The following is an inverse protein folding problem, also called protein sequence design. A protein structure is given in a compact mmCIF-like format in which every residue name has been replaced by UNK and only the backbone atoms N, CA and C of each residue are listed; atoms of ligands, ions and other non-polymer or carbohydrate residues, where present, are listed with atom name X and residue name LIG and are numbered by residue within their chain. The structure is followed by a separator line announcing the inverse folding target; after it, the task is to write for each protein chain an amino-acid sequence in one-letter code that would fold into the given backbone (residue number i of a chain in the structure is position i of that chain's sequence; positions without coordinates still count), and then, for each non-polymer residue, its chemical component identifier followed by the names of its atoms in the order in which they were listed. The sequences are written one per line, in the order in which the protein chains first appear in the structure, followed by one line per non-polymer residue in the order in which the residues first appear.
data_IF_934971088494
#
_entry.id   IF_934971088494
#
_cell.length_a   1.000
_cell.length_b   1.000
_cell.length_c   1.000
_cell.angle_alpha   90.00
_cell.angle_beta   90.00
_cell.angle_gamma   90.00
#
_symmetry.space_group_name_H-M   'P 1'
#
loop_
_entity.id
_entity.type
_entity.pdbx_description
1 polymer ?
#
# COMPACT_ATOMS: atom_id res chain seq x y z
N UNK A 1 0.83 -8.72 -38.35
CA UNK A 1 0.69 -7.84 -37.62
C UNK A 1 2.48 -8.93 -37.15
N UNK A 2 3.59 -8.63 -37.00
CA UNK A 2 4.27 -9.47 -36.71
C UNK A 2 4.50 -9.78 -35.03
N UNK A 3 4.65 -10.47 -34.50
CA UNK A 3 4.71 -11.76 -33.59
C UNK A 3 5.13 -10.87 -32.32
N UNK A 4 6.60 -10.90 -33.14
CA UNK A 4 8.07 -9.79 -32.27
C UNK A 4 7.41 -8.53 -31.78
N UNK A 5 6.93 -7.69 -32.99
CA UNK A 5 6.36 -6.72 -32.95
C UNK A 5 5.32 -6.52 -31.72
N UNK A 6 4.61 -7.41 -31.72
CA UNK A 6 3.42 -7.67 -30.66
C UNK A 6 4.06 -7.69 -28.73
N UNK A 7 4.93 -8.83 -29.24
CA UNK A 7 5.46 -8.97 -27.77
C UNK A 7 6.39 -8.03 -27.55
N UNK A 8 6.85 -7.48 -28.26
CA UNK A 8 7.57 -5.89 -27.90
C UNK A 8 6.99 -4.94 -27.41
N UNK A 9 5.77 -4.75 -27.58
CA UNK A 9 5.14 -3.95 -27.58
C UNK A 9 4.45 -3.69 -26.39
N UNK A 10 4.10 -4.82 -25.68
CA UNK A 10 3.64 -5.75 -24.54
C UNK A 10 4.58 -5.27 -23.54
N UNK A 11 6.00 -5.64 -23.33
CA UNK A 11 6.89 -6.04 -22.29
C UNK A 11 7.26 -5.34 -22.08
N UNK A 12 7.23 -3.60 -23.51
CA UNK A 12 7.72 -2.21 -23.00
C UNK A 12 7.05 -1.42 -22.29
N UNK A 13 5.42 -1.71 -22.64
CA UNK A 13 4.21 -0.93 -22.22
C UNK A 13 4.38 -1.31 -20.84
N UNK A 14 4.41 -3.11 -20.31
CA UNK A 14 4.14 -3.32 -18.93
C UNK A 14 5.33 -2.96 -17.82
N UNK A 15 6.25 -2.57 -18.70
CA UNK A 15 8.05 -2.00 -18.30
C UNK A 15 7.56 -0.53 -17.49
N UNK A 16 7.24 0.44 -18.92
CA UNK A 16 7.01 1.89 -18.63
C UNK A 16 5.73 1.82 -17.34
N UNK A 17 4.36 1.36 -17.61
CA UNK A 17 3.36 1.68 -16.47
C UNK A 17 3.82 0.88 -15.09
N UNK A 18 4.44 0.19 -15.19
CA UNK A 18 5.17 -0.02 -13.78
C UNK A 18 5.99 1.29 -13.56
N UNK A 19 7.13 1.38 -14.11
CA UNK A 19 8.27 1.96 -13.70
C UNK A 19 7.71 3.51 -13.35
N UNK A 20 6.41 3.77 -14.20
CA UNK A 20 5.94 5.37 -14.05
C UNK A 20 5.01 5.52 -13.08
N UNK A 21 4.45 4.23 -12.46
CA UNK A 21 3.07 4.49 -11.33
C UNK A 21 3.68 3.44 -10.13
N UNK A 22 4.59 2.52 -10.31
CA UNK A 22 4.89 1.64 -8.88
C UNK A 22 6.19 2.35 -8.39
N UNK A 23 7.29 2.68 -9.00
CA UNK A 23 8.24 3.40 -8.98
C UNK A 23 8.22 4.64 -7.57
N UNK A 24 7.19 5.61 -8.62
CA UNK A 24 7.64 6.72 -7.76
C UNK A 24 6.46 6.97 -6.54
N UNK A 25 5.95 6.27 -6.60
CA UNK A 25 4.64 5.61 -5.25
C UNK A 25 5.72 5.18 -4.20
N UNK A 26 6.37 4.18 -4.27
CA UNK A 26 7.22 3.70 -3.35
C UNK A 26 8.05 4.92 -2.78
N UNK A 27 8.68 5.32 -4.31
CA UNK A 27 10.25 6.43 -3.69
C UNK A 27 9.65 7.41 -2.68
N UNK A 28 8.42 7.94 -2.81
CA UNK A 28 7.56 8.61 -2.23
C UNK A 28 7.88 8.81 -1.10
N UNK A 29 7.68 7.36 -0.36
CA UNK A 29 7.45 6.97 1.20
C UNK A 29 8.36 6.70 1.39
N UNK A 30 9.14 6.10 0.46
CA UNK A 30 10.89 6.03 1.33
C UNK A 30 11.31 7.55 1.48
N UNK A 31 11.04 8.95 0.93
CA UNK A 31 11.73 9.56 0.86
C UNK A 31 10.96 10.53 1.98
N UNK A 32 9.15 10.09 2.22
CA UNK A 32 8.58 10.53 3.53
C UNK A 32 9.49 10.10 4.97
N UNK A 33 9.31 9.05 4.60
CA UNK A 33 10.06 7.64 5.58
C UNK A 33 11.78 8.73 6.24
N UNK A 34 12.79 8.79 5.47
CA UNK A 34 13.92 9.74 5.67
C UNK A 34 13.33 10.94 6.59
N UNK A 35 12.73 11.99 5.89
CA UNK A 35 12.20 13.09 6.04
C UNK A 35 11.48 13.05 7.40
N UNK A 36 10.33 12.02 7.91
CA UNK A 36 10.06 11.79 9.20
C UNK A 36 11.22 11.36 10.31
N UNK A 37 12.32 10.27 9.71
CA UNK A 37 13.07 9.88 10.80
C UNK A 37 14.06 11.27 11.15
N UNK A 38 14.17 11.96 10.28
CA UNK A 38 14.94 13.07 10.88
C UNK A 38 14.23 14.51 11.28
N UNK A 39 12.92 13.96 11.57
CA UNK A 39 12.01 14.90 12.00
C UNK A 39 11.99 16.67 11.12
N UNK A 40 11.69 16.24 9.60
CA UNK A 40 11.94 17.30 8.88
C UNK A 40 10.58 18.13 8.79
N UNK A 41 9.79 19.35 8.53
CA UNK A 41 9.25 19.78 7.87
C UNK A 41 7.48 19.13 8.95
N UNK A 42 7.82 19.12 10.17
CA UNK A 42 7.23 18.27 10.69
C UNK A 42 6.22 16.97 10.59
N UNK A 43 7.18 16.34 9.96
CA UNK A 43 6.78 14.73 9.74
C UNK A 43 7.33 13.99 10.52
N UNK A 44 6.61 12.95 11.33
CA UNK A 44 6.74 12.10 12.21
C UNK A 44 6.75 10.78 11.84
N UNK A 45 7.11 9.33 12.50
CA UNK A 45 7.62 8.26 12.51
C UNK A 45 7.24 7.76 13.65
N UNK A 46 6.17 6.92 14.04
CA UNK A 46 5.42 6.21 15.09
C UNK A 46 5.40 4.92 14.89
N UNK A 47 5.60 4.34 16.01
CA UNK A 47 6.09 2.77 15.79
C UNK A 47 5.16 2.46 17.41
N UNK A 48 4.16 1.69 17.40
CA UNK A 48 3.29 1.57 18.72
C UNK A 48 2.43 0.04 18.11
N UNK A 49 1.48 -0.06 19.30
CA UNK A 49 0.41 -0.98 19.48
C UNK A 49 -0.96 -0.34 19.14
N UNK A 50 -1.87 -0.91 18.41
CA UNK A 50 -3.28 -0.52 18.80
C UNK A 50 -3.42 -0.74 20.14
N UNK A 51 -4.38 0.60 20.57
CA UNK A 51 -4.53 0.60 21.86
C UNK A 51 -5.92 -0.46 22.21
N UNK A 52 -5.70 -0.90 23.23
CA UNK A 52 -7.42 -1.60 23.80
C UNK A 52 -7.97 -0.87 24.17
N UNK A 53 -7.76 0.39 24.32
CA UNK A 53 -9.41 1.86 24.92
C UNK A 53 -9.78 1.76 23.42
N UNK A 54 -9.43 1.85 22.45
CA UNK A 54 -9.74 1.82 21.12
C UNK A 54 -11.43 1.21 21.22
N UNK A 55 -12.55 1.71 20.48
CA UNK A 55 -13.32 0.89 20.43
C UNK A 55 -13.91 -0.14 19.35
N UNK A 56 -13.92 -1.18 19.44
CA UNK A 56 -13.86 -1.74 18.34
C UNK A 56 -15.14 -1.49 17.24
N UNK A 57 -15.78 -0.88 15.74
CA UNK A 57 -16.41 -0.67 14.66
C UNK A 57 -16.82 -1.56 14.38
N UNK A 58 -16.53 -2.90 13.68
CA UNK A 58 -16.77 -3.25 13.03
C UNK A 58 -16.34 -5.00 13.20
N UNK A 59 -17.34 -6.18 13.78
CA UNK A 59 -16.08 -7.59 14.44
C UNK A 59 -15.27 -7.76 15.69
N UNK A 60 -14.12 -7.20 15.10
CA UNK A 60 -13.31 -7.04 16.03
C UNK A 60 -12.30 -6.17 15.66
N UNK A 61 -12.52 -5.02 14.73
CA UNK A 61 -11.59 -4.37 13.91
C UNK A 61 -11.80 -2.60 14.78
N UNK A 62 -10.73 -1.73 14.43
CA UNK A 62 -10.62 -0.96 15.23
C UNK A 62 -10.66 0.55 14.43
N UNK A 63 -10.58 0.43 13.08
CA UNK A 63 -10.43 0.83 11.44
C UNK A 63 -10.61 -0.04 10.83
N UNK A 64 -11.82 0.10 9.35
CA UNK A 64 -12.17 -0.94 8.79
C UNK A 64 -12.30 -0.50 7.22
N UNK A 65 -12.03 -1.16 6.63
CA UNK A 65 -12.26 -0.75 5.18
C UNK A 65 -13.16 -2.36 4.33
N UNK A 66 -14.32 -1.94 3.90
CA UNK A 66 -15.36 -3.00 2.90
C UNK A 66 -15.09 -3.12 1.86
N UNK A 67 -14.47 -4.05 0.98
CA UNK A 67 -14.29 -3.76 -0.64
C UNK A 67 -14.91 -4.38 -1.20
N UNK A 68 -14.96 -4.43 -2.43
CA UNK A 68 -15.63 -5.70 -3.42
C UNK A 68 -14.49 -6.07 -4.12
N UNK A 69 -14.38 -7.23 -4.64
CA UNK A 69 -13.43 -7.99 -5.65
C UNK A 69 -13.37 -7.07 -7.18
N UNK A 70 -12.79 -6.92 -7.51
CA UNK A 70 -12.53 -6.02 -9.29
C UNK A 70 -12.13 -6.72 -10.23
N UNK A 71 -11.59 -7.66 -9.78
CA UNK A 71 -10.13 -8.32 -10.92
C UNK A 71 -9.35 -7.77 -10.81
N UNK A 72 -8.02 -8.22 -11.29
CA UNK A 72 -6.76 -6.90 -10.80
C UNK A 72 -6.97 -5.62 -11.50
N UNK A 73 -6.58 -5.14 -10.78
CA UNK A 73 -6.57 -3.75 -10.65
C UNK A 73 -5.91 -3.02 -9.54
N UNK A 74 -5.41 -1.61 -9.72
CA UNK A 74 -4.89 -1.04 -8.51
C UNK A 74 -4.94 -0.96 -7.12
N UNK A 75 -5.41 -1.99 -6.63
CA UNK A 75 -5.52 -1.66 -5.32
C UNK A 75 -5.84 -3.60 -5.00
N UNK A 76 -4.65 -4.30 -5.53
CA UNK A 76 -4.30 -6.10 -5.11
C UNK A 76 -5.86 -6.13 -5.75
N UNK A 77 -6.36 -5.98 -6.52
CA UNK A 77 -7.79 -7.00 -7.14
C UNK A 77 -9.18 -6.25 -5.92
N UNK A 78 -9.12 -5.71 -4.91
CA UNK A 78 -10.22 -5.37 -3.96
C UNK A 78 -10.39 -3.54 -4.49
N UNK A 79 -11.45 -3.16 -4.39
CA UNK A 79 -11.56 -1.86 -4.30
C UNK A 79 -12.74 -1.07 -3.10
N UNK A 80 -12.27 -0.67 -2.57
CA UNK A 80 -13.04 0.02 -0.92
C UNK A 80 -14.24 0.60 -1.96
N UNK A 81 -15.40 0.36 -0.91
CA UNK A 81 -16.69 0.93 -1.35
C UNK A 81 -17.23 1.25 -0.09
N UNK A 82 -16.87 0.95 1.05
CA UNK A 82 -17.23 1.81 2.47
C UNK A 82 -16.07 1.78 3.56
N UNK A 83 -15.95 2.86 3.82
CA UNK A 83 -14.94 3.00 4.85
C UNK A 83 -15.48 2.91 6.26
N UNK A 84 -15.22 2.47 7.60
CA UNK A 84 -15.09 3.37 9.01
C UNK A 84 -13.72 3.46 9.20
N UNK A 85 -13.68 4.62 9.98
CA UNK A 85 -12.67 5.20 10.72
C UNK A 85 -13.26 6.33 11.34
N UNK A 86 -12.02 6.02 12.42
CA UNK A 86 -12.24 7.10 13.80
C UNK A 86 -11.11 6.99 14.30
N UNK A 87 -10.94 7.95 15.28
CA UNK A 87 -9.64 8.65 15.45
C UNK A 87 -8.85 7.07 16.71
N UNK A 88 -7.54 7.00 16.02
CA UNK A 88 -7.24 5.46 16.94
C UNK A 88 -5.96 6.24 17.64
N UNK A 89 -6.23 5.54 18.38
CA UNK A 89 -5.06 5.59 20.02
C UNK A 89 -3.96 4.96 19.44
N UNK A 90 -2.93 5.25 19.51
CA UNK A 90 -1.48 3.94 19.18
C UNK A 90 -0.98 4.00 20.91
N UNK A 91 -0.75 3.45 21.26
CA UNK A 91 0.32 2.86 22.28
C UNK A 91 1.90 2.83 21.83
N UNK A 92 2.23 3.77 21.69
CA UNK A 92 4.12 4.53 21.54
C UNK A 92 4.41 4.32 22.87
N UNK A 93 6.01 3.90 23.06
CA UNK A 93 7.05 4.14 23.89
C UNK A 93 6.83 5.57 24.59
N UNK A 94 6.32 6.55 24.06
CA UNK A 94 6.24 8.35 24.48
C UNK A 94 5.12 8.26 25.07
N UNK A 95 3.96 7.29 25.08
CA UNK A 95 2.41 7.02 25.88
C UNK A 95 1.59 6.99 24.58
N UNK A 96 0.17 7.29 24.64
CA UNK A 96 -0.58 7.37 23.95
C UNK A 96 -0.57 8.68 22.48
N UNK A 97 -0.74 8.07 21.20
CA UNK A 97 -0.66 8.98 19.97
C UNK A 97 -2.28 8.89 19.57
N UNK A 98 -2.88 9.85 19.26
CA UNK A 98 -4.14 10.05 18.53
C UNK A 98 -4.11 10.03 17.19
N UNK A 99 -4.85 9.42 16.26
CA UNK A 99 -4.00 8.78 14.68
C UNK A 99 -5.20 9.10 14.22
N UNK A 100 -5.42 10.32 13.03
CA UNK A 100 -6.51 10.35 12.21
C UNK A 100 -6.25 9.79 10.94
N UNK A 101 -7.17 9.25 10.21
CA UNK A 101 -6.98 8.33 8.68
C UNK A 101 -7.87 9.32 8.13
N UNK A 102 -7.60 9.38 7.01
CA UNK A 102 -8.05 10.10 5.46
C UNK A 102 -8.80 9.08 4.95
N UNK A 103 -8.02 7.99 4.66
CA UNK A 103 -8.49 6.68 4.64
C UNK A 103 -7.37 5.88 4.83
N UNK A 104 -7.94 4.04 4.27
CA UNK A 104 -7.51 3.23 5.45
C UNK A 104 -6.53 2.67 4.91
N UNK A 105 -5.62 2.85 4.75
CA UNK A 105 -4.09 2.56 4.17
C UNK A 105 -3.53 1.49 4.77
N UNK A 106 -4.56 0.01 4.57
CA UNK A 106 -4.05 -0.85 5.43
C UNK A 106 -2.59 -1.80 4.13
N UNK A 107 -1.65 -2.09 4.69
CA UNK A 107 -0.59 -2.65 4.05
C UNK A 107 0.08 -3.50 5.77
N UNK A 108 0.71 -4.45 5.14
CA UNK A 108 1.62 -5.45 6.04
C UNK A 108 0.40 -6.50 6.77
N UNK A 109 1.22 -7.65 7.13
CA UNK A 109 0.69 -9.03 7.81
C UNK A 109 -0.30 -9.18 8.90
N UNK A 110 -0.09 -8.42 9.72
CA UNK A 110 -1.26 -8.42 10.88
C UNK A 110 -2.38 -7.28 10.44
N UNK A 111 -2.81 -7.40 8.97
CA UNK A 111 -4.10 -6.78 8.69
C UNK A 111 -4.99 -8.42 8.71
N UNK A 112 -5.89 -8.05 9.65
CA UNK A 112 -7.55 -8.81 9.36
C UNK A 112 -8.43 -8.85 7.98
N UNK A 113 -8.50 -9.73 7.23
CA UNK A 113 -9.78 -10.08 5.82
C UNK A 113 -10.47 -10.76 6.89
N UNK A 114 -11.94 -10.61 6.35
CA UNK A 114 -12.90 -11.31 6.61
C UNK A 114 -14.03 -11.44 5.61
N UNK A 115 -14.05 -12.12 4.97
CA UNK A 115 -14.80 -12.25 3.75
C UNK A 115 -16.46 -12.38 3.76
N UNK A 116 -17.17 -11.58 3.48
CA UNK A 116 -18.93 -11.74 3.52
C UNK A 116 -19.67 -13.08 2.84
N UNK A 117 -20.85 -13.00 3.04
CA UNK A 117 -21.95 -13.95 2.82
C UNK A 117 -22.24 -12.69 1.31
N UNK A 118 -22.68 -11.23 1.73
CA UNK A 118 -22.94 -10.67 0.65
C UNK A 118 -21.36 -10.44 -0.62
N UNK A 119 -22.25 -10.32 -2.11
CA UNK A 119 -21.79 -10.54 -2.59
C UNK A 119 -22.00 -9.27 -4.12
N UNK A 120 -22.01 -8.75 -4.60
CA UNK A 120 -21.90 -7.58 -5.62
C UNK A 120 -23.59 -8.34 -6.40
N UNK A 121 -23.98 -7.28 -7.40
CA UNK A 121 -24.51 -7.71 -8.39
C UNK A 121 -23.95 -8.93 -9.65
N UNK A 122 -22.80 -8.37 -9.61
CA UNK A 122 -22.07 -9.28 -10.55
C UNK A 122 -21.33 -10.62 -10.05
N UNK A 123 -22.09 -11.11 -8.64
CA UNK A 123 -21.41 -12.18 -8.29
C UNK A 123 -19.81 -12.02 -7.54
N UNK A 124 -19.06 -10.98 -7.44
CA UNK A 124 -17.60 -10.47 -6.89
C UNK A 124 -18.00 -10.97 -5.55
N UNK A 125 -16.48 -11.51 -4.85
CA UNK A 125 -16.72 -11.56 -2.94
C UNK A 125 -16.33 -10.30 -3.15
N UNK A 126 -16.99 -10.46 -1.57
CA UNK A 126 -17.16 -8.75 -0.93
C UNK A 126 -16.15 -9.39 0.76
N UNK A 127 -15.16 -8.57 1.35
CA UNK A 127 -14.42 -8.48 2.64
C UNK A 127 -14.64 -6.91 3.02
N UNK A 128 -14.37 -7.11 4.47
CA UNK A 128 -13.90 -6.25 5.45
C UNK A 128 -12.23 -6.45 5.25
N UNK A 129 -11.64 -5.61 5.34
CA UNK A 129 -9.95 -5.12 5.63
C UNK A 129 -10.38 -4.29 6.89
N UNK A 130 -9.48 -4.68 7.42
CA UNK A 130 -9.14 -3.92 9.30
C UNK A 130 -7.74 -4.02 9.76
N UNK A 131 -7.79 -3.76 10.95
CA UNK A 131 -6.74 -3.73 12.19
C UNK A 131 -6.62 -4.39 13.22
N UNK A 132 -6.65 -4.86 13.85
CA UNK A 132 -7.45 -5.46 15.10
C UNK A 132 -6.75 -4.99 16.49
N UNK A 133 -7.28 -4.89 17.32
CA UNK A 133 -6.79 -4.16 18.76
C UNK A 133 -5.55 -5.16 19.41
N UNK A 134 -4.14 -4.25 19.63
CA UNK A 134 -3.18 -4.82 20.14
C UNK A 134 -2.22 -5.36 19.12
N UNK A 135 -2.82 -4.90 17.81
CA UNK A 135 -1.87 -5.36 16.30
C UNK A 135 -0.80 -4.21 16.49
N UNK A 136 0.66 -3.88 15.92
CA UNK A 136 1.47 -3.21 15.53
C UNK A 136 1.12 -2.77 15.03
N UNK A 137 1.43 -1.56 14.31
CA UNK A 137 1.34 -0.31 13.57
C UNK A 137 2.36 0.18 13.96
N UNK A 138 2.79 0.93 12.78
CA UNK A 138 3.61 1.94 12.12
C UNK A 138 3.21 2.66 11.16
N UNK A 139 3.53 4.42 11.43
CA UNK A 139 2.78 5.57 11.32
C UNK A 139 3.64 6.50 10.80
N UNK A 140 3.15 6.83 9.22
CA UNK A 140 4.14 7.76 8.57
C UNK A 140 3.10 9.11 8.72
N UNK A 141 3.56 10.31 9.24
CA UNK A 141 2.43 11.08 9.36
C UNK A 141 3.37 12.45 9.64
N UNK A 142 1.76 13.96 9.86
CA UNK A 142 2.08 15.00 10.18
C UNK A 142 2.12 15.28 11.49
N UNK A 143 2.55 15.71 12.49
CA UNK A 143 2.17 16.29 13.86
C UNK A 143 1.01 17.45 13.31
N UNK A 144 -0.82 17.48 13.73
CA UNK A 144 -1.46 18.35 13.89
C UNK A 144 -1.93 18.63 15.12
N UNK A 145 -1.21 19.95 16.08
CA UNK A 145 -2.06 19.79 17.38
C UNK A 145 -1.78 18.74 18.28
N UNK A 146 -2.54 17.79 18.69
CA UNK A 146 -2.27 16.95 19.32
C UNK A 146 -3.00 15.50 18.68
N UNK A 147 -3.11 15.69 17.54
CA UNK A 147 -3.23 14.75 16.68
C UNK A 147 -2.36 14.25 15.73
N UNK A 148 -2.20 13.08 15.07
CA UNK A 148 -1.39 12.80 13.93
C UNK A 148 -2.02 12.55 12.87
N UNK A 149 -2.21 13.45 11.90
CA UNK A 149 -2.79 13.38 10.49
C UNK A 149 -1.81 12.01 9.46
N UNK A 150 -2.86 10.48 9.68
CA UNK A 150 -1.94 9.73 8.88
C UNK A 150 -1.52 9.72 7.37
N UNK A 151 -0.28 9.90 6.98
CA UNK A 151 -0.38 9.71 5.44
C UNK A 151 -0.06 7.90 4.79
N UNK A 152 0.83 7.53 5.53
CA UNK A 152 1.51 5.72 5.73
C UNK A 152 0.93 5.15 6.87
N UNK A 153 0.94 3.92 6.57
CA UNK A 153 0.88 3.24 8.02
C UNK A 153 0.71 1.52 7.23
N UNK A 154 1.65 1.15 8.13
CA UNK A 154 1.75 -0.47 7.71
C UNK A 154 1.57 -0.79 9.37
N UNK A 155 0.81 -2.33 9.34
CA UNK A 155 0.53 -3.78 10.24
C UNK A 155 1.69 -4.27 10.24
N UNK A 156 2.45 -4.40 11.01
CA UNK A 156 3.63 -5.59 11.34
C UNK A 156 4.51 -4.94 11.57
N UNK A 157 5.86 -5.52 11.55
CA UNK A 157 7.18 -5.44 11.69
C UNK A 157 8.17 -4.15 11.01
N UNK A 158 8.73 -3.63 11.76
CA UNK A 158 9.61 -2.58 11.17
C UNK A 158 10.77 -2.55 10.25
N UNK A 159 10.85 -4.21 10.48
CA UNK A 159 12.23 -4.43 9.67
C UNK A 159 11.95 -4.74 8.06
N UNK A 160 10.50 -5.72 8.79
CA UNK A 160 10.03 -5.94 7.44
C UNK A 160 9.06 -4.47 6.29
N UNK A 161 8.53 -3.45 7.17
CA UNK A 161 8.44 -2.80 6.51
C UNK A 161 9.54 -1.81 5.43
N UNK A 162 10.41 -1.67 6.16
CA UNK A 162 11.95 -0.50 5.83
C UNK A 162 12.25 -1.97 4.42
N UNK A 163 12.42 -3.01 4.23
CA UNK A 163 12.85 -3.99 3.49
C UNK A 163 11.52 -4.06 2.18
N UNK A 164 10.42 -3.87 2.64
CA UNK A 164 9.53 -3.87 1.79
C UNK A 164 9.54 -2.40 0.68
N UNK A 165 9.86 -1.47 1.23
CA UNK A 165 10.32 -0.01 0.83
C UNK A 165 11.46 -0.14 -0.03
N UNK A 166 12.71 -0.38 0.45
CA UNK A 166 13.91 -0.36 -0.18
C UNK A 166 14.27 -1.62 -0.90
N UNK A 167 13.79 -2.91 -1.29
CA UNK A 167 13.52 -3.83 -1.95
C UNK A 167 12.77 -3.95 -2.68
N UNK A 168 11.31 -3.25 -2.77
CA UNK A 168 10.21 -2.94 -3.59
C UNK A 168 10.94 -2.05 -4.54
N UNK A 169 11.17 -1.05 -4.38
CA UNK A 169 11.76 0.01 -5.68
C UNK A 169 12.83 -0.71 -6.26
N UNK A 170 13.83 -1.40 -5.38
CA UNK A 170 15.19 -1.98 -5.98
C UNK A 170 14.64 -3.22 -7.23
N UNK A 171 13.73 -4.12 -6.51
CA UNK A 171 13.17 -5.11 -7.54
C UNK A 171 12.34 -4.87 -8.96
N UNK A 172 11.73 -3.75 -8.30
CA UNK A 172 10.46 -3.02 -9.31
C UNK A 172 11.74 -2.68 -10.48
N UNK A 173 12.73 -1.65 -10.07
CA UNK A 173 13.80 -1.84 -11.25
C UNK A 173 14.35 -2.49 -11.89
N UNK A 174 14.94 -3.46 -11.18
CA UNK A 174 15.44 -4.91 -11.93
C UNK A 174 14.32 -5.52 -12.83
N UNK A 175 12.59 -5.84 -12.50
CA UNK A 175 11.82 -6.28 -13.63
C UNK A 175 11.44 -5.15 -14.44
N UNK A 176 11.43 -3.76 -14.51
CA UNK A 176 11.83 -2.53 -15.63
C UNK A 176 12.64 -2.97 -16.41
N UNK A 177 13.83 -2.79 -15.91
CA UNK A 177 15.67 -3.06 -16.51
C UNK A 177 15.09 -4.24 -17.44
N UNK A 178 14.68 -5.45 -16.91
CA UNK A 178 14.68 -6.85 -17.18
C UNK A 178 13.78 -6.96 -18.95
N UNK A 179 12.69 -6.02 -18.31
CA UNK A 179 11.56 -6.37 -19.53
C UNK A 179 11.93 -5.21 -20.60
N UNK A 180 12.41 -4.31 -20.22
CA UNK A 180 13.26 -3.33 -21.41
C UNK A 180 14.35 -3.91 -22.23
N UNK A 181 15.40 -4.49 -21.61
CA UNK A 181 16.47 -5.55 -22.38
C UNK A 181 15.83 -6.27 -23.39
N UNK A 182 14.36 -7.37 -22.73
CA UNK A 182 13.80 -7.85 -23.54
C UNK A 182 13.01 -7.31 -24.64
N UNK A 183 12.23 -6.46 -24.70
CA UNK A 183 11.07 -5.90 -25.59
C UNK A 183 12.08 -4.98 -26.53
N UNK A 184 12.44 -4.10 -26.09
CA UNK A 184 13.57 -3.01 -26.76
C UNK A 184 14.00 -3.62 -28.54
N UNK A 185 14.82 -4.51 -27.82
CA UNK A 185 15.72 -5.48 -29.67
C UNK A 185 14.32 -6.63 -29.98
N UNK A 186 13.57 -6.84 -29.40
CA UNK A 186 12.47 -7.08 -30.35
C UNK A 186 11.72 -6.72 -30.61
N UNK A 187 11.55 -5.05 -30.68
CA UNK A 187 10.71 -4.15 -31.27
C UNK A 187 11.71 -3.90 -32.62
N UNK A 188 12.62 -3.69 -32.30
CA UNK A 188 14.06 -3.09 -33.31
C UNK A 188 14.05 -4.67 -34.50
N UNK A 189 14.10 -5.78 -34.11
CA UNK A 189 14.36 -6.54 -35.09
C UNK A 189 12.84 -6.85 -35.95
N UNK A 190 11.83 -6.56 -35.27
CA UNK A 190 10.67 -7.12 -35.41
C UNK A 190 10.15 -5.45 -36.69
N UNK A 191 11.12 -4.62 -36.55
CA UNK A 191 10.65 -3.90 -37.33
C UNK A 191 12.21 -3.70 -38.33
N UNK A 192 13.38 -4.06 -38.75
CA UNK A 192 14.55 -4.65 -39.04
C UNK A 192 13.96 -5.63 -40.39
N UNK A 193 13.53 -6.82 -39.38
CA UNK A 193 13.49 -7.73 -40.56
C UNK A 193 11.76 -8.51 -40.90
N UNK A 194 10.99 -7.21 -40.97
CA UNK A 194 9.61 -7.50 -41.56
C UNK A 194 9.40 -8.43 -42.56
#
# INVERSE_FOLDING_TARGET
MNFRIVIGILLTGIALTLYGVGKPRLSKELDYLEDALENKEGKVFLEGTVSPQNDTIQNFFVLASKEEFTGAGKHRGFKPIQQQLQTLKLQTSSGIQLLEFEEAPFRGEEIAHVLLEEKTSSNAPIQWQGVKQNARLLVLGEQKGETVAVKYSYAGEKENYIQLLEEGVKLLTQICVGLGILGIPLLVWGVVRK
#
